data_IF_077098253728
#
_entry.id   IF_077098253728
#
_cell.length_a   1.000
_cell.length_b   1.000
_cell.length_c   1.000
_cell.angle_alpha   90.00
_cell.angle_beta   90.00
_cell.angle_gamma   90.00
#
_symmetry.space_group_name_H-M   'P 1'
#
loop_
_entity.id
_entity.type
_entity.pdbx_description
1 polymer ?
#
# COMPACT_ATOMS: atom_id res chain seq x y z
N UNK A 1 83.48 -29.76 -19.22
CA UNK A 1 83.36 -30.10 -20.57
C UNK A 1 82.14 -29.73 -20.97
N UNK A 2 82.00 -29.09 -21.96
CA UNK A 2 80.39 -28.75 -22.67
C UNK A 2 80.74 -30.41 -23.17
N UNK A 3 79.70 -31.13 -24.70
CA UNK A 3 78.68 -30.85 -24.68
C UNK A 3 77.42 -31.73 -24.93
N UNK A 4 75.86 -31.08 -25.15
CA UNK A 4 74.94 -31.67 -25.92
C UNK A 4 75.46 -32.81 -27.50
N UNK A 5 74.98 -33.60 -28.02
CA UNK A 5 73.44 -33.57 -28.28
C UNK A 5 73.01 -35.37 -28.13
N UNK A 6 71.33 -35.84 -28.74
CA UNK A 6 70.41 -35.39 -29.67
C UNK A 6 69.40 -35.96 -29.31
N UNK A 7 68.72 -35.18 -30.72
CA UNK A 7 67.34 -35.61 -30.86
C UNK A 7 66.64 -37.46 -31.27
N UNK A 8 65.85 -38.47 -31.02
CA UNK A 8 65.00 -38.68 -31.55
C UNK A 8 63.61 -39.14 -31.14
N UNK A 9 62.78 -39.69 -31.71
CA UNK A 9 61.29 -39.68 -31.58
C UNK A 9 61.53 -41.81 -31.10
N UNK A 10 60.39 -41.88 -30.59
CA UNK A 10 59.25 -42.83 -31.31
C UNK A 10 58.30 -43.79 -30.43
N UNK A 11 56.88 -43.92 -30.74
CA UNK A 11 56.18 -44.80 -30.42
C UNK A 11 54.64 -44.64 -28.95
N UNK A 12 53.25 -44.38 -28.90
CA UNK A 12 53.01 -43.51 -28.32
C UNK A 12 52.04 -44.81 -27.72
N UNK A 13 52.35 -45.13 -26.01
CA UNK A 13 51.67 -45.47 -25.35
C UNK A 13 49.94 -45.14 -24.65
N UNK A 14 49.09 -46.56 -25.71
CA UNK A 14 47.74 -46.46 -25.27
C UNK A 14 47.58 -46.34 -23.51
N UNK A 15 46.61 -45.24 -23.05
CA UNK A 15 46.04 -45.63 -21.66
C UNK A 15 44.62 -45.16 -21.79
N UNK A 16 43.85 -46.08 -21.50
CA UNK A 16 42.71 -46.85 -21.32
C UNK A 16 41.71 -45.58 -19.82
N UNK A 17 41.58 -44.34 -20.29
CA UNK A 17 40.93 -43.73 -19.14
C UNK A 17 39.51 -43.75 -19.08
N UNK A 18 39.15 -44.57 -18.12
CA UNK A 18 37.46 -44.51 -18.05
C UNK A 18 36.86 -43.30 -17.44
N UNK A 19 36.26 -42.38 -18.22
CA UNK A 19 35.40 -41.27 -17.78
C UNK A 19 34.32 -41.58 -16.96
N UNK A 20 34.82 -41.57 -15.41
CA UNK A 20 33.40 -41.63 -14.35
C UNK A 20 32.46 -40.41 -14.11
N UNK A 21 31.76 -40.44 -15.33
CA UNK A 21 30.78 -39.15 -15.03
C UNK A 21 29.98 -38.66 -13.78
N UNK A 22 30.22 -37.77 -12.85
CA UNK A 22 29.49 -37.73 -11.75
C UNK A 22 28.52 -37.33 -12.40
N UNK A 23 27.17 -38.00 -12.29
CA UNK A 23 25.64 -37.49 -12.44
C UNK A 23 25.21 -36.11 -11.28
N UNK A 24 25.29 -34.93 -11.80
CA UNK A 24 25.54 -33.86 -11.39
C UNK A 24 24.13 -33.60 -11.21
N UNK A 25 23.04 -34.15 -10.46
CA UNK A 25 21.82 -33.67 -9.84
C UNK A 25 21.44 -32.76 -9.48
N UNK A 26 20.97 -31.92 -10.47
CA UNK A 26 20.58 -30.43 -10.03
C UNK A 26 19.41 -30.68 -9.31
N UNK A 27 19.66 -29.26 -7.82
CA UNK A 27 18.96 -29.43 -6.56
C UNK A 27 17.07 -29.08 -7.38
N UNK A 28 16.38 -30.28 -7.65
CA UNK A 28 15.10 -29.63 -7.86
C UNK A 28 14.24 -28.54 -6.55
N UNK A 29 14.69 -27.69 -6.31
CA UNK A 29 14.03 -26.89 -5.68
C UNK A 29 12.94 -25.36 -6.35
N UNK A 30 13.15 -25.42 -7.21
CA UNK A 30 12.08 -24.70 -8.07
C UNK A 30 10.98 -25.16 -8.31
N UNK A 31 10.16 -26.60 -8.32
CA UNK A 31 9.02 -27.44 -8.99
C UNK A 31 7.91 -26.92 -7.86
N UNK A 32 7.80 -26.34 -6.85
CA UNK A 32 6.60 -25.70 -6.09
C UNK A 32 6.09 -24.56 -6.63
N UNK A 33 6.84 -23.71 -7.21
CA UNK A 33 6.53 -22.11 -7.87
C UNK A 33 5.85 -22.45 -8.90
N UNK A 34 6.21 -23.04 -9.60
CA UNK A 34 6.17 -23.49 -11.04
C UNK A 34 4.66 -24.27 -11.72
N UNK A 35 4.38 -25.00 -10.23
CA UNK A 35 3.39 -25.57 -10.29
C UNK A 35 2.03 -24.90 -9.85
N UNK A 36 2.76 -23.71 -9.08
CA UNK A 36 1.06 -22.86 -8.33
C UNK A 36 1.03 -21.97 -9.49
N UNK A 37 2.13 -21.18 -9.99
CA UNK A 37 1.93 -20.63 -11.21
C UNK A 37 1.07 -21.39 -12.96
N UNK A 38 1.01 -22.02 -13.15
CA UNK A 38 0.64 -22.78 -13.96
C UNK A 38 -0.81 -23.05 -13.51
N UNK A 39 -1.03 -23.90 -12.36
CA UNK A 39 -2.67 -23.80 -11.91
C UNK A 39 -3.10 -22.99 -11.91
N UNK A 40 -2.40 -21.44 -11.72
CA UNK A 40 -3.20 -19.92 -11.60
C UNK A 40 -3.44 -19.69 -12.81
N UNK A 41 -2.70 -19.91 -13.89
CA UNK A 41 -2.68 -19.46 -15.14
C UNK A 41 -4.31 -20.17 -16.20
N UNK A 42 -3.96 -21.87 -15.49
CA UNK A 42 -5.28 -22.27 -16.25
C UNK A 42 -6.25 -21.97 -15.51
N UNK A 43 -6.43 -21.93 -14.22
CA UNK A 43 -7.90 -21.44 -13.74
C UNK A 43 -8.60 -20.15 -13.93
N UNK A 44 -7.43 -19.58 -14.48
CA UNK A 44 -7.53 -17.93 -14.82
C UNK A 44 -8.50 -18.12 -16.09
N UNK A 45 -7.64 -18.72 -17.04
CA UNK A 45 -7.92 -19.02 -18.47
C UNK A 45 -9.47 -19.76 -18.72
N UNK A 46 -10.10 -20.77 -17.46
CA UNK A 46 -11.20 -21.23 -17.54
C UNK A 46 -12.11 -20.36 -17.06
N UNK A 47 -11.79 -19.36 -16.12
CA UNK A 47 -12.95 -18.61 -15.86
C UNK A 47 -12.98 -16.92 -17.46
N UNK A 48 -12.20 -17.01 -17.47
CA UNK A 48 -12.57 -15.93 -19.23
C UNK A 48 -12.42 -16.33 -19.88
N UNK A 49 -12.59 -17.82 -20.00
CA UNK A 49 -12.99 -18.14 -21.85
C UNK A 49 -14.08 -17.87 -22.60
N UNK A 50 -14.87 -16.85 -21.46
CA UNK A 50 -16.57 -16.22 -22.79
C UNK A 50 -16.22 -15.13 -22.45
N UNK A 51 -14.63 -14.35 -22.75
CA UNK A 51 -14.03 -13.00 -22.48
C UNK A 51 -13.08 -12.89 -23.71
N UNK A 52 -12.37 -11.61 -23.90
CA UNK A 52 -11.49 -11.86 -25.02
C UNK A 52 -10.02 -12.24 -23.78
N UNK A 53 -9.77 -13.25 -24.65
CA UNK A 53 -8.22 -13.86 -24.38
C UNK A 53 -7.24 -13.13 -23.56
N UNK A 54 -6.23 -13.10 -22.82
CA UNK A 54 -5.56 -12.91 -21.54
C UNK A 54 -3.92 -12.73 -22.43
N UNK A 55 -3.81 -11.92 -22.88
CA UNK A 55 -2.49 -11.78 -23.59
C UNK A 55 -1.29 -11.80 -22.62
N UNK A 56 -1.15 -13.47 -22.05
CA UNK A 56 0.25 -13.32 -20.56
C UNK A 56 1.19 -13.06 -21.08
N UNK A 57 1.71 -12.83 -21.92
CA UNK A 57 3.16 -12.70 -22.43
C UNK A 57 3.25 -11.02 -21.92
N UNK A 58 2.36 -10.43 -22.00
CA UNK A 58 2.06 -9.05 -21.27
C UNK A 58 1.46 -8.78 -20.40
N UNK A 59 0.85 -9.66 -19.68
CA UNK A 59 -0.13 -9.54 -18.63
C UNK A 59 0.20 -10.46 -17.46
N UNK A 60 1.66 -11.38 -17.40
CA UNK A 60 2.03 -12.50 -16.63
C UNK A 60 3.59 -11.99 -16.51
N UNK A 61 4.04 -12.25 -15.44
CA UNK A 61 5.21 -12.20 -15.19
C UNK A 61 6.24 -12.90 -14.34
N UNK A 62 6.35 -13.75 -14.02
CA UNK A 62 7.45 -14.80 -13.42
C UNK A 62 8.90 -14.28 -13.17
N UNK A 63 9.69 -14.47 -11.98
CA UNK A 63 10.68 -14.82 -11.96
C UNK A 63 11.71 -14.71 -12.91
N UNK A 64 11.22 -16.04 -13.82
CA UNK A 64 12.12 -16.20 -14.70
C UNK A 64 11.90 -15.31 -16.45
N UNK A 65 11.14 -14.89 -16.29
CA UNK A 65 10.24 -13.65 -16.87
C UNK A 65 11.41 -11.91 -17.24
N UNK A 66 12.16 -11.87 -18.32
CA UNK A 66 13.34 -10.79 -18.63
C UNK A 66 12.67 -9.77 -18.05
N UNK A 67 11.48 -9.33 -18.22
CA UNK A 67 10.79 -7.89 -17.49
C UNK A 67 9.95 -7.65 -16.11
N UNK A 68 10.31 -8.71 -15.43
CA UNK A 68 9.56 -9.29 -13.92
C UNK A 68 10.24 -8.16 -12.59
N UNK A 69 11.83 -8.07 -13.08
CA UNK A 69 12.22 -7.15 -12.17
C UNK A 69 11.64 -5.37 -12.61
N UNK A 70 11.95 -5.37 -14.02
CA UNK A 70 11.35 -4.01 -14.30
C UNK A 70 9.93 -3.67 -14.44
N UNK A 71 9.03 -4.84 -13.76
CA UNK A 71 7.50 -4.37 -13.87
C UNK A 71 7.29 -4.76 -12.17
N UNK A 72 8.19 -5.05 -11.59
CA UNK A 72 8.46 -5.34 -9.96
C UNK A 72 8.59 -3.28 -9.45
N UNK A 73 9.38 -3.44 -10.12
CA UNK A 73 10.18 -1.90 -9.45
C UNK A 73 9.70 -0.68 -10.11
N UNK A 74 8.65 -0.75 -11.14
CA UNK A 74 7.94 0.28 -12.12
C UNK A 74 7.27 0.96 -11.31
N UNK A 75 6.26 0.73 -10.14
CA UNK A 75 5.52 1.36 -9.30
C UNK A 75 5.77 1.35 -7.73
N UNK A 76 7.07 0.56 -7.51
CA UNK A 76 7.52 0.22 -5.89
C UNK A 76 8.25 1.64 -5.86
N UNK A 77 7.56 2.56 -4.98
CA UNK A 77 8.32 3.93 -4.83
C UNK A 77 9.07 4.05 -3.49
N UNK A 78 8.85 2.72 -2.57
CA UNK A 78 10.23 2.45 -1.40
C UNK A 78 11.20 1.03 -1.95
N UNK A 79 12.10 1.90 -1.56
CA UNK A 79 13.15 1.23 -2.40
C UNK A 79 13.52 0.24 -1.16
N UNK A 80 13.46 0.11 0.38
CA UNK A 80 13.96 -0.63 1.22
C UNK A 80 13.20 -2.12 1.31
N UNK A 81 11.93 -2.03 0.34
CA UNK A 81 11.02 -3.59 0.07
C UNK A 81 11.62 -4.10 -1.22
N UNK A 82 12.58 -3.35 -2.22
CA UNK A 82 13.23 -4.24 -3.24
C UNK A 82 14.22 -4.92 -2.78
N UNK A 83 15.06 -4.62 -2.03
CA UNK A 83 15.85 -5.11 -1.54
C UNK A 83 16.06 -6.72 -1.20
N UNK A 84 17.18 -7.72 -1.87
CA UNK A 84 17.24 -8.57 -1.94
C UNK A 84 16.94 -10.01 -1.08
N UNK A 85 16.90 -9.36 0.30
CA UNK A 85 16.15 -9.86 1.85
C UNK A 85 14.95 -10.07 1.90
N UNK A 86 14.22 -9.41 0.78
CA UNK A 86 12.68 -9.16 1.20
C UNK A 86 12.03 -10.14 0.40
N UNK A 87 10.80 -10.60 0.97
CA UNK A 87 10.35 -12.03 0.20
C UNK A 87 9.85 -11.07 -0.99
N UNK A 88 9.88 -11.70 -2.72
CA UNK A 88 9.37 -11.88 -3.79
C UNK A 88 7.95 -12.14 -4.17
N UNK A 89 7.03 -11.79 -4.97
CA UNK A 89 6.22 -12.43 -5.09
C UNK A 89 6.54 -13.89 -6.28
N UNK A 90 5.53 -15.09 -5.91
CA UNK A 90 5.52 -15.48 -6.94
C UNK A 90 5.56 -15.57 -8.36
N UNK A 91 4.47 -14.63 -8.58
CA UNK A 91 4.27 -13.54 -9.75
C UNK A 91 3.58 -12.63 -9.83
N UNK A 92 3.07 -11.74 -10.67
CA UNK A 92 2.66 -10.57 -11.58
C UNK A 92 1.73 -10.68 -12.16
N UNK A 93 0.42 -10.08 -11.98
CA UNK A 93 -0.61 -10.10 -12.96
C UNK A 93 -1.09 -8.75 -12.85
N UNK A 94 -1.16 -8.23 -13.95
CA UNK A 94 -2.02 -6.92 -14.78
C UNK A 94 -2.68 -7.22 -15.45
N UNK A 95 -4.13 -7.19 -14.94
CA UNK A 95 -5.47 -7.37 -15.13
C UNK A 95 -6.11 -6.10 -16.27
N UNK A 96 -6.56 -6.18 -17.51
CA UNK A 96 -6.88 -5.36 -18.86
C UNK A 96 -8.39 -4.64 -18.55
N UNK A 97 -8.98 -5.63 -17.86
CA UNK A 97 -10.36 -5.57 -17.67
C UNK A 97 -11.23 -5.87 -16.16
N UNK A 98 -12.01 -5.67 -16.11
CA UNK A 98 -12.77 -5.96 -14.27
C UNK A 98 -12.86 -7.29 -14.62
N UNK A 99 -13.54 -8.51 -15.10
CA UNK A 99 -13.37 -10.01 -15.70
C UNK A 99 -12.30 -10.39 -15.37
N UNK A 100 -11.19 -9.83 -15.35
CA UNK A 100 -9.52 -10.36 -15.04
C UNK A 100 -9.25 -10.43 -13.74
N UNK A 101 -9.93 -9.14 -12.84
CA UNK A 101 -9.73 -8.97 -11.33
C UNK A 101 -10.33 -10.01 -11.13
N UNK A 102 -11.61 -10.43 -11.50
CA UNK A 102 -13.16 -11.11 -10.65
C UNK A 102 -12.04 -12.54 -10.62
N UNK A 103 -11.85 -13.19 -11.80
CA UNK A 103 -11.17 -14.50 -12.19
C UNK A 103 -9.43 -14.48 -11.29
N UNK A 104 -8.82 -13.49 -11.44
CA UNK A 104 -7.73 -13.38 -9.91
C UNK A 104 -8.52 -13.81 -9.08
N UNK A 105 -8.88 -12.64 -8.36
CA UNK A 105 -9.67 -13.40 -6.58
C UNK A 105 -10.38 -14.92 -6.71
N UNK A 106 -11.08 -15.43 -7.61
CA UNK A 106 -11.56 -16.66 -7.59
C UNK A 106 -10.39 -17.86 -7.59
N UNK A 107 -9.56 -17.61 -8.12
CA UNK A 107 -8.67 -18.40 -8.59
C UNK A 107 -6.93 -18.26 -7.03
N UNK A 108 -7.07 -17.07 -6.74
CA UNK A 108 -6.56 -17.00 -5.55
C UNK A 108 -6.91 -17.79 -4.28
N UNK A 109 -7.86 -17.44 -4.24
CA UNK A 109 -8.72 -17.99 -3.38
C UNK A 109 -9.03 -19.59 -3.35
N UNK A 110 -8.83 -20.22 -4.48
CA UNK A 110 -9.16 -21.42 -5.03
C UNK A 110 -7.75 -22.29 -4.59
N UNK A 111 -6.99 -21.36 -5.06
CA UNK A 111 -5.01 -22.04 -5.05
C UNK A 111 -4.25 -21.78 -3.69
N UNK A 112 -4.89 -20.89 -2.74
CA UNK A 112 -4.95 -20.35 -1.84
C UNK A 112 -3.68 -19.90 -1.70
N UNK A 113 -3.36 -18.39 -2.21
CA UNK A 113 -2.35 -17.92 -2.86
C UNK A 113 -2.79 -15.90 -2.48
N UNK A 114 -2.31 -15.99 -1.51
CA UNK A 114 -2.29 -14.33 -0.75
C UNK A 114 -2.11 -13.20 -2.01
N UNK A 115 -2.92 -12.34 -2.11
CA UNK A 115 -2.95 -10.84 -2.89
C UNK A 115 -2.36 -9.67 -2.55
N UNK A 116 -1.47 -9.50 -3.20
CA UNK A 116 -1.00 -7.88 -2.46
C UNK A 116 -1.60 -6.96 -3.62
N UNK A 117 -2.49 -6.25 -3.30
CA UNK A 117 -3.09 -5.60 -4.50
C UNK A 117 -2.36 -4.12 -4.58
N UNK A 118 -1.96 -3.71 -5.50
CA UNK A 118 -1.18 -2.42 -6.08
C UNK A 118 -2.01 -1.92 -6.93
N UNK A 119 -1.67 -0.39 -6.95
CA UNK A 119 -2.20 0.38 -7.64
C UNK A 119 -0.82 1.58 -7.91
N UNK A 120 -0.49 3.16 -7.64
CA UNK A 120 0.69 3.67 -7.94
C UNK A 120 1.85 3.15 -6.84
N UNK A 121 1.75 1.84 -6.07
CA UNK A 121 2.70 1.08 -5.41
C UNK A 121 3.49 2.47 -4.52
N UNK A 122 2.77 3.14 -3.62
CA UNK A 122 3.18 4.58 -2.71
C UNK A 122 2.95 4.04 -1.31
N UNK A 123 3.00 3.12 -1.03
CA UNK A 123 2.74 2.22 0.15
C UNK A 123 4.12 2.02 1.25
N UNK A 124 3.82 2.90 2.16
CA UNK A 124 5.48 3.34 3.16
C UNK A 124 5.78 1.90 3.61
N UNK A 125 5.17 0.60 4.05
CA UNK A 125 6.04 -0.08 4.07
C UNK A 125 5.93 -1.20 3.12
N UNK A 126 5.85 -1.10 1.77
CA UNK A 126 5.81 -1.83 0.42
C UNK A 126 4.75 -2.77 0.74
N UNK A 127 3.31 -2.47 1.51
CA UNK A 127 2.85 -3.66 1.83
C UNK A 127 1.56 -4.10 0.34
N UNK A 128 1.93 -3.19 -0.70
CA UNK A 128 1.00 -3.85 -2.33
C UNK A 128 2.03 -4.62 -2.95
N UNK A 129 3.49 -4.48 -2.78
CA UNK A 129 4.22 -5.66 -3.28
C UNK A 129 5.27 -6.46 -2.79
N UNK A 130 5.25 -6.51 -1.59
CA UNK A 130 5.78 -7.08 -0.45
C UNK A 130 4.89 -7.65 0.67
N UNK A 131 5.75 -9.13 1.55
CA UNK A 131 5.44 -9.58 2.24
C UNK A 131 6.33 -9.85 3.48
N UNK A 132 5.84 -9.95 4.87
CA UNK A 132 6.60 -10.52 5.84
C UNK A 132 6.19 -11.64 6.30
N UNK A 133 4.65 -12.07 5.85
CA UNK A 133 4.21 -13.26 6.82
C UNK A 133 3.33 -14.33 5.98
N UNK A 134 3.50 -14.13 4.78
CA UNK A 134 2.83 -14.29 3.45
C UNK A 134 4.08 -15.14 2.27
N UNK A 135 4.92 -16.00 2.80
CA UNK A 135 5.58 -16.89 1.64
C UNK A 135 5.34 -17.10 -0.02
N UNK A 136 3.61 -17.20 0.39
CA UNK A 136 3.29 -17.71 -1.35
C UNK A 136 2.32 -16.02 -1.92
N UNK A 137 2.73 -15.53 -2.22
CA UNK A 137 1.66 -14.38 -2.42
C UNK A 137 2.02 -13.78 -4.85
N UNK A 138 0.96 -13.49 -4.47
CA UNK A 138 0.93 -12.97 -6.13
C UNK A 138 0.93 -11.50 -6.13
N UNK A 139 1.71 -10.12 -6.82
CA UNK A 139 1.21 -9.15 -7.21
C UNK A 139 -0.32 -8.69 -8.30
N UNK A 140 -0.89 -8.33 -7.74
CA UNK A 140 -2.65 -7.56 -8.59
C UNK A 140 -2.04 -6.49 -8.90
N UNK A 141 -1.47 -6.02 -10.03
CA UNK A 141 -0.88 -4.70 -10.39
C UNK A 141 -2.32 -3.96 -11.56
N UNK A 142 -2.80 -3.54 -10.75
CA UNK A 142 -3.82 -2.35 -11.28
C UNK A 142 -3.35 -1.62 -12.04
N UNK A 143 -2.27 -1.21 -12.52
CA UNK A 143 -2.06 0.47 -13.55
C UNK A 143 -2.42 -0.09 -14.62
N UNK A 144 -2.86 -0.99 -15.11
CA UNK A 144 -3.68 -0.63 -16.84
C UNK A 144 -4.92 -0.34 -16.66
N UNK A 145 -5.62 -0.69 -15.43
CA UNK A 145 -7.38 -0.05 -15.16
C UNK A 145 -6.65 1.12 -15.20
N UNK A 146 -6.66 2.30 -15.58
CA UNK A 146 -6.33 3.66 -15.27
C UNK A 146 -7.29 4.99 -15.72
N UNK A 147 -8.00 4.35 -16.82
CA UNK A 147 -9.21 5.38 -17.54
C UNK A 147 -10.13 6.48 -15.87
N UNK A 148 -9.74 7.55 -16.77
CA UNK A 148 -10.74 8.39 -15.99
C UNK A 148 -12.07 9.17 -16.97
N UNK A 149 -13.51 8.52 -16.80
CA UNK A 149 -14.28 8.30 -17.48
C UNK A 149 -15.44 9.28 -17.42
N UNK A 150 -16.72 9.14 -17.54
CA UNK A 150 -17.78 9.73 -17.51
C UNK A 150 -17.75 11.59 -16.73
N UNK A 151 -17.18 12.10 -17.32
CA UNK A 151 -16.38 13.49 -16.41
C UNK A 151 -17.88 14.22 -17.02
N UNK A 152 -18.62 14.01 -15.92
CA UNK A 152 -20.11 15.16 -15.99
C UNK A 152 -19.81 16.50 -15.05
N UNK A 153 -19.92 17.59 -16.36
CA UNK A 153 -19.76 18.83 -15.59
C UNK A 153 -20.53 19.77 -14.87
N UNK A 154 -22.27 18.85 -14.92
CA UNK A 154 -23.43 19.11 -14.43
C UNK A 154 -23.76 18.80 -13.17
N UNK A 155 -23.70 16.89 -13.06
CA UNK A 155 -24.22 16.75 -11.71
C UNK A 155 -22.46 16.68 -10.63
N UNK A 156 -21.64 17.34 -11.61
CA UNK A 156 -19.74 17.75 -11.07
C UNK A 156 -19.56 15.98 -10.07
N UNK A 157 -18.96 14.91 -11.16
CA UNK A 157 -18.69 14.07 -11.08
C UNK A 157 -18.19 13.44 -12.15
N UNK A 158 -16.95 12.32 -12.32
CA UNK A 158 -15.95 11.50 -13.13
C UNK A 158 -16.07 10.26 -12.14
N UNK A 159 -16.07 8.91 -13.10
CA UNK A 159 -15.61 7.99 -12.86
C UNK A 159 -13.56 7.87 -13.10
N UNK A 160 -13.03 7.07 -12.19
CA UNK A 160 -11.56 6.99 -12.15
C UNK A 160 -11.37 5.74 -11.60
N UNK A 161 -10.99 5.03 -12.59
CA UNK A 161 -10.40 3.44 -12.34
C UNK A 161 -9.18 3.94 -11.31
N UNK A 162 -9.36 2.56 -10.35
CA UNK A 162 -7.70 2.57 -9.75
C UNK A 162 -6.61 2.08 -9.10
N UNK A 163 -6.41 1.85 -10.89
CA UNK A 163 -5.19 2.49 -11.25
C UNK A 163 -4.46 3.70 -12.01
N UNK A 164 -5.31 4.58 -12.30
CA UNK A 164 -5.01 5.86 -12.72
C UNK A 164 -4.57 6.75 -10.86
N UNK A 165 -3.24 7.48 -11.55
CA UNK A 165 -2.41 8.67 -10.74
C UNK A 165 -3.79 9.28 -10.62
N UNK A 166 -3.49 10.36 -9.25
CA UNK A 166 -4.03 11.25 -9.18
C UNK A 166 -3.81 12.58 -9.88
N UNK A 167 -2.67 12.48 -10.66
CA UNK A 167 -2.25 13.54 -11.49
C UNK A 167 -3.36 13.26 -12.92
N UNK A 168 -3.59 12.54 -13.35
CA UNK A 168 -4.00 11.80 -14.00
C UNK A 168 -5.78 12.39 -14.40
N UNK A 169 -6.27 12.16 -12.77
CA UNK A 169 -7.60 12.27 -12.32
C UNK A 169 -7.43 14.01 -12.56
N UNK A 170 -6.73 14.84 -12.05
CA UNK A 170 -6.68 16.35 -11.92
C UNK A 170 -6.69 16.61 -13.31
N UNK A 171 -5.54 16.21 -13.89
CA UNK A 171 -5.65 16.58 -15.56
C UNK A 171 -6.86 16.30 -16.29
N UNK A 172 -7.67 15.55 -15.98
CA UNK A 172 -8.91 15.07 -16.93
C UNK A 172 -9.76 15.80 -16.65
N UNK A 173 -10.00 16.28 -15.15
CA UNK A 173 -11.05 17.02 -14.55
C UNK A 173 -10.60 18.74 -15.20
N UNK A 174 -9.33 19.03 -15.21
CA UNK A 174 -8.94 20.31 -15.79
C UNK A 174 -9.03 20.81 -17.21
N UNK A 175 -8.95 19.64 -18.09
CA UNK A 175 -9.50 19.77 -19.45
C UNK A 175 -10.93 19.52 -19.78
N UNK A 176 -12.19 19.25 -18.71
CA UNK A 176 -13.29 20.15 -18.97
C UNK A 176 -13.39 21.27 -18.73
N UNK A 177 -13.26 21.74 -16.77
CA UNK A 177 -13.50 22.89 -16.27
C UNK A 177 -12.25 23.11 -15.39
N UNK A 178 -11.87 24.72 -15.91
CA UNK A 178 -10.66 25.50 -15.20
C UNK A 178 -11.41 25.88 -13.87
N UNK A 179 -12.18 25.69 -13.26
CA UNK A 179 -12.74 26.38 -12.13
C UNK A 179 -13.28 25.21 -11.01
N UNK A 180 -13.02 23.97 -11.61
CA UNK A 180 -13.37 22.50 -11.00
C UNK A 180 -11.91 22.30 -10.63
N UNK A 181 -11.55 20.96 -8.94
CA UNK A 181 -10.67 20.59 -9.20
C UNK A 181 -11.08 19.58 -7.84
N UNK A 182 -10.00 18.46 -7.60
CA UNK A 182 -11.00 17.13 -6.38
C UNK A 182 -10.05 17.42 -5.32
N UNK A 183 -10.30 17.47 -3.84
CA UNK A 183 -9.90 17.32 -2.73
C UNK A 183 -8.87 16.39 -2.37
N UNK A 184 -7.81 15.92 -3.00
CA UNK A 184 -7.11 15.17 -2.77
C UNK A 184 -5.45 15.12 -2.32
N UNK A 185 -4.24 14.73 -2.44
CA UNK A 185 -3.09 15.21 -2.08
C UNK A 185 -2.05 14.82 -3.70
N UNK A 186 -1.23 15.77 -3.38
CA UNK A 186 0.30 15.70 -3.88
C UNK A 186 0.47 13.69 -4.65
N UNK A 187 0.40 13.28 -2.87
CA UNK A 187 1.19 11.60 -3.16
C UNK A 187 -0.23 11.26 -1.81
N UNK A 188 -1.87 11.52 -1.77
CA UNK A 188 -2.29 10.72 -0.72
C UNK A 188 -3.93 11.47 -0.73
N UNK A 189 -4.66 10.87 -0.33
CA UNK A 189 -6.12 11.31 0.09
C UNK A 189 -6.72 12.63 0.84
N UNK A 190 -5.57 12.89 0.90
CA UNK A 190 -5.32 14.76 1.63
C UNK A 190 -4.35 15.57 0.82
N UNK A 191 -4.79 16.99 1.40
CA UNK A 191 -3.75 17.86 0.13
C UNK A 191 -4.29 19.23 0.35
N UNK A 192 -3.96 20.88 -0.36
CA UNK A 192 -4.17 21.61 0.11
C UNK A 192 -5.85 22.04 0.59
N UNK A 193 -6.72 21.66 0.04
CA UNK A 193 -8.01 21.79 -0.09
C UNK A 193 -9.10 21.01 0.93
N UNK A 194 -8.22 20.70 2.15
CA UNK A 194 -8.62 19.38 2.55
C UNK A 194 -9.58 20.93 4.07
N UNK A 195 -8.88 21.67 4.54
CA UNK A 195 -9.16 23.08 4.65
C UNK A 195 -10.96 23.42 4.52
N UNK A 196 -11.12 23.21 2.88
CA UNK A 196 -11.99 23.79 2.34
C UNK A 196 -13.42 22.97 2.51
N UNK A 197 -12.64 21.31 2.22
CA UNK A 197 -13.44 20.62 1.39
C UNK A 197 -13.09 19.17 2.35
N UNK A 198 -12.39 18.55 3.10
CA UNK A 198 -12.31 17.39 3.71
C UNK A 198 -11.18 17.00 2.75
N UNK A 199 -11.54 15.54 3.54
CA UNK A 199 -10.33 14.44 2.14
C UNK A 199 -11.11 14.09 1.33
N UNK A 200 -9.88 13.45 0.34
CA UNK A 200 -10.76 12.78 -1.23
C UNK A 200 -11.75 11.88 -0.70
N UNK A 201 -11.61 11.09 0.54
CA UNK A 201 -12.55 9.86 0.96
C UNK A 201 -13.67 10.64 0.97
N UNK A 202 -13.92 11.69 2.04
CA UNK A 202 -15.50 12.74 2.18
C UNK A 202 -15.56 13.18 0.75
N UNK A 203 -15.53 12.84 -0.47
CA UNK A 203 -15.60 13.63 -2.18
C UNK A 203 -16.07 12.19 -2.81
N UNK A 204 -16.28 11.03 -2.47
CA UNK A 204 -16.73 9.78 -3.17
C UNK A 204 -18.19 9.92 -2.94
N UNK A 205 -18.65 9.25 -3.96
CA UNK A 205 -19.88 9.35 -4.38
C UNK A 205 -20.44 7.61 -4.54
N UNK A 206 -19.74 7.45 -4.99
CA UNK A 206 -20.29 5.79 -5.63
C UNK A 206 -18.51 4.91 -5.31
N UNK A 207 -18.37 3.26 -5.50
CA UNK A 207 -17.46 2.93 -6.23
C UNK A 207 -17.86 1.17 -6.73
N UNK A 208 -16.68 1.03 -7.68
CA UNK A 208 -16.79 -0.36 -8.16
C UNK A 208 -15.99 -1.50 -6.70
N UNK A 209 -16.21 -2.35 -6.29
CA UNK A 209 -15.34 -2.99 -5.55
C UNK A 209 -15.35 -4.43 -5.72
N UNK A 210 -14.45 -5.57 -6.47
CA UNK A 210 -14.38 -6.92 -6.36
C UNK A 210 -14.51 -7.76 -4.87
N UNK A 211 -15.77 -8.32 -4.55
CA UNK A 211 -15.46 -9.30 -3.01
C UNK A 211 -14.53 -10.82 -2.93
N UNK A 212 -14.79 -11.29 -1.37
CA UNK A 212 -14.37 -12.63 -1.58
C UNK A 212 -14.66 -13.42 -2.94
N UNK A 213 -15.76 -13.27 -2.96
CA UNK A 213 -16.57 -14.43 -4.34
C UNK A 213 -16.27 -13.42 -5.73
N UNK A 214 -15.71 -13.29 -5.74
CA UNK A 214 -15.27 -12.50 -7.32
C UNK A 214 -16.68 -11.70 -7.73
N UNK A 215 -17.48 -11.38 -6.86
CA UNK A 215 -18.52 -10.25 -6.85
C UNK A 215 -17.80 -9.01 -7.23
N UNK A 216 -18.54 -8.35 -8.79
CA UNK A 216 -18.53 -6.69 -8.86
C UNK A 216 -19.34 -6.29 -8.14
N UNK A 217 -19.03 -5.29 -7.23
CA UNK A 217 -20.33 -4.37 -6.66
C UNK A 217 -20.09 -3.03 -6.86
N UNK A 218 -21.42 -2.19 -7.08
CA UNK A 218 -21.34 -0.53 -6.61
C UNK A 218 -21.67 -0.19 -5.08
N UNK A 219 -21.73 0.97 -4.88
CA UNK A 219 -22.61 0.85 -4.17
C UNK A 219 -23.48 0.55 -3.28
N UNK A 220 -24.85 0.53 -4.06
CA UNK A 220 -25.68 0.00 -3.89
C UNK A 220 -25.58 -1.64 -3.30
N UNK A 221 -25.16 -1.88 -3.97
CA UNK A 221 -24.82 -3.71 -4.26
C UNK A 221 -24.12 -3.81 -2.87
N UNK A 222 -22.90 -3.25 -2.35
CA UNK A 222 -22.11 -4.05 -1.21
C UNK A 222 -22.76 -2.88 0.12
N UNK A 223 -23.67 -2.10 0.00
CA UNK A 223 -24.40 -1.40 0.87
C UNK A 223 -23.56 -0.40 1.87
N UNK A 224 -24.17 0.11 2.83
CA UNK A 224 -23.53 1.18 3.35
C UNK A 224 -22.40 1.20 4.15
N UNK A 225 -22.38 0.34 4.87
CA UNK A 225 -21.21 -0.32 5.97
C UNK A 225 -20.10 -0.66 5.15
N UNK A 226 -19.70 -1.04 3.76
CA UNK A 226 -18.61 -1.45 3.10
C UNK A 226 -18.68 -0.18 2.54
N UNK A 227 -19.80 0.65 2.30
CA UNK A 227 -19.42 1.81 1.27
C UNK A 227 -18.57 2.93 2.51
N UNK A 228 -19.17 3.02 3.42
CA UNK A 228 -18.02 3.56 4.41
C UNK A 228 -16.80 3.08 4.67
N UNK A 229 -16.80 1.61 5.08
CA UNK A 229 -15.57 0.89 5.08
C UNK A 229 -14.40 1.10 4.42
N UNK A 230 -14.60 1.69 3.04
CA UNK A 230 -13.73 0.93 2.16
C UNK A 230 -13.25 3.05 1.91
N UNK A 231 -13.72 3.75 2.05
CA UNK A 231 -13.55 5.47 2.02
C UNK A 231 -12.73 5.66 3.08
N UNK A 232 -11.86 4.86 3.75
CA UNK A 232 -10.55 5.49 4.79
C UNK A 232 -9.98 3.84 5.61
N UNK A 233 -10.58 2.83 5.56
CA UNK A 233 -10.63 1.93 6.36
C UNK A 233 -9.19 0.48 6.32
N UNK A 234 -7.82 1.52 5.68
CA UNK A 234 -6.81 0.68 5.12
C UNK A 234 -7.46 0.06 3.68
N UNK A 235 -7.00 0.43 2.96
CA UNK A 235 -7.05 -0.67 1.42
C UNK A 235 -6.12 -1.56 1.23
N UNK A 236 -6.83 -2.47 0.77
CA UNK A 236 -6.08 -4.11 1.07
C UNK A 236 -6.92 -5.05 2.26
N UNK A 237 -7.57 -4.55 3.27
CA UNK A 237 -9.14 -5.25 3.88
C UNK A 237 -10.02 -5.45 3.21
N UNK A 238 -10.85 -5.06 2.35
CA UNK A 238 -11.93 -4.88 2.38
C UNK A 238 -12.32 -5.06 0.70
N UNK A 239 -11.43 -5.74 -0.19
CA UNK A 239 -11.74 -6.36 -1.52
C UNK A 239 -10.66 -5.58 -2.49
N UNK A 240 -10.82 -5.56 -3.83
CA UNK A 240 -10.36 -5.21 -4.63
C UNK A 240 -11.15 -3.77 -5.27
N UNK A 241 -11.04 -2.41 -5.36
CA UNK A 241 -11.25 -1.51 -5.41
C UNK A 241 -11.10 -1.34 -6.76
N UNK A 242 -12.29 -1.19 -7.52
CA UNK A 242 -12.22 -1.23 -9.60
C UNK A 242 -12.17 0.14 -9.90
N UNK A 243 -12.63 1.02 -9.43
CA UNK A 243 -13.13 2.25 -9.72
C UNK A 243 -13.61 3.05 -8.92
N UNK A 244 -13.53 4.85 -8.24
CA UNK A 244 -14.35 5.60 -7.84
C UNK A 244 -14.79 6.12 -8.48
N UNK A 245 -15.88 6.54 -7.70
CA UNK A 245 -16.98 7.81 -8.35
C UNK A 245 -16.70 9.09 -7.63
N UNK A 246 -15.81 10.38 -8.02
CA UNK A 246 -15.54 10.89 -7.27
C UNK A 246 -16.33 12.48 -8.01
N UNK A 247 -16.89 13.33 -6.50
CA UNK A 247 -17.20 14.71 -7.02
C UNK A 247 -16.13 15.37 -6.56
N UNK A 248 -15.93 15.94 -7.70
CA UNK A 248 -15.23 17.35 -7.80
C UNK A 248 -16.05 18.87 -7.52
N UNK A 249 -14.82 19.55 -6.69
CA UNK A 249 -15.34 20.87 -5.88
C UNK A 249 -14.78 21.82 -6.93
N UNK A 250 -15.63 22.99 -6.70
CA UNK A 250 -15.03 24.44 -7.16
C UNK A 250 -13.89 25.20 -6.84
N UNK A 251 -13.01 25.32 -7.45
CA UNK A 251 -11.58 25.70 -7.13
C UNK A 251 -11.41 26.76 -7.34
N UNK A 252 -12.33 27.84 -8.19
CA UNK A 252 -11.73 29.54 -8.77
C UNK A 252 -13.38 29.94 -8.66
N UNK A 253 -12.97 31.08 -7.71
CA UNK A 253 -13.70 32.19 -7.64
C UNK A 253 -13.66 32.86 -5.96
N UNK A 254 -13.16 33.05 -5.04
CA UNK A 254 -12.72 33.19 -4.05
C UNK A 254 -11.84 32.55 -3.35
N UNK A 255 -10.34 32.78 -3.46
CA UNK A 255 -9.43 32.18 -2.90
C UNK A 255 -8.66 32.40 -1.71
N UNK A 256 -9.15 33.51 -1.56
CA UNK A 256 -8.37 34.70 -0.26
C UNK A 256 -9.21 34.16 1.17
N UNK A 257 -10.25 33.09 1.18
CA UNK A 257 -11.09 33.16 2.50
C UNK A 257 -10.36 31.68 3.37
N UNK A 258 -9.61 31.19 2.29
CA UNK A 258 -9.57 29.41 2.18
C UNK A 258 -7.88 29.07 2.85
N UNK A 259 -7.20 29.60 3.51
CA UNK A 259 -5.42 29.47 3.33
C UNK A 259 -5.11 28.11 3.87
N UNK A 260 -4.57 27.37 3.31
CA UNK A 260 -3.82 26.59 3.82
C UNK A 260 -2.20 26.89 3.51
N UNK A 261 -1.05 27.00 4.70
CA UNK A 261 0.06 26.45 5.21
C UNK A 261 0.62 25.49 5.71
N UNK A 262 1.30 25.27 4.63
CA UNK A 262 2.03 23.63 4.88
C UNK A 262 3.74 24.46 5.06
N UNK A 263 3.96 23.70 6.52
CA UNK A 263 5.40 23.78 6.89
C UNK A 263 6.23 22.96 6.81
N UNK A 264 7.55 22.95 5.78
CA UNK A 264 8.21 21.81 5.50
C UNK A 264 9.78 21.63 5.97
N UNK A 265 10.31 21.08 7.08
CA UNK A 265 11.83 21.34 6.85
C UNK A 265 12.52 20.00 7.10
N UNK A 266 13.54 20.42 6.66
CA UNK A 266 14.67 19.58 6.63
C UNK A 266 16.38 20.27 6.78
N UNK A 267 17.21 19.56 7.40
CA UNK A 267 18.76 19.94 7.22
C UNK A 267 19.47 20.43 6.34
N UNK A 268 19.06 20.31 5.10
CA UNK A 268 19.49 20.73 3.70
C UNK A 268 18.85 20.93 2.29
N UNK A 269 19.57 21.47 1.43
CA UNK A 269 18.93 21.70 0.40
C UNK A 269 17.77 20.45 -0.22
N UNK A 270 16.44 20.72 -0.34
CA UNK A 270 15.56 19.86 -1.04
C UNK A 270 16.15 19.37 -2.54
N UNK A 271 16.68 18.33 -2.32
CA UNK A 271 17.27 18.00 -3.87
C UNK A 271 18.53 18.63 -4.37
N UNK A 272 19.56 17.65 -3.12
CA UNK A 272 21.43 17.77 -3.79
C UNK A 272 21.02 16.71 -4.94
N UNK A 273 20.93 16.83 -5.99
CA UNK A 273 20.72 16.32 -7.20
C UNK A 273 20.47 14.75 -7.14
N UNK A 274 19.99 14.49 -6.29
CA UNK A 274 18.96 13.27 -5.99
C UNK A 274 17.85 12.89 -6.06
N UNK A 275 16.72 11.77 -7.13
CA UNK A 275 15.80 11.62 -6.95
C UNK A 275 14.53 12.24 -5.35
N UNK A 276 14.06 12.78 -5.97
CA UNK A 276 12.66 12.95 -5.18
C UNK A 276 12.20 11.93 -4.90
N UNK A 277 12.01 10.83 -5.89
CA UNK A 277 10.68 10.12 -6.22
C UNK A 277 10.62 8.93 -6.11
N UNK A 278 11.77 8.31 -5.78
CA UNK A 278 12.43 6.80 -5.37
C UNK A 278 13.55 6.71 -4.65
N UNK A 279 13.48 6.76 -2.88
CA UNK A 279 14.57 6.10 -2.17
C UNK A 279 14.01 5.41 -1.10
N UNK A 280 15.24 5.32 -0.32
CA UNK A 280 14.66 4.36 0.55
C UNK A 280 15.00 5.07 1.65
N UNK A 281 13.58 4.89 2.40
CA UNK A 281 12.72 5.52 3.59
C UNK A 281 12.18 4.65 4.55
N UNK A 282 12.08 5.26 5.78
CA UNK A 282 11.16 4.81 6.99
C UNK A 282 10.43 6.29 7.14
N UNK A 283 8.99 6.29 7.71
CA UNK A 283 8.00 7.58 7.66
C UNK A 283 7.21 7.01 9.01
N UNK A 284 7.02 7.94 10.09
CA UNK A 284 6.07 7.93 11.08
C UNK A 284 4.98 8.93 10.82
N UNK A 285 4.13 9.18 11.90
CA UNK A 285 3.30 9.99 11.68
C UNK A 285 2.44 10.43 13.23
N UNK A 286 2.06 11.33 13.36
CA UNK A 286 1.51 12.28 14.56
C UNK A 286 0.23 13.40 14.68
N UNK A 287 -0.23 13.13 15.12
CA UNK A 287 -1.76 14.34 15.21
C UNK A 287 -1.27 15.37 16.49
N UNK A 288 -1.11 16.73 16.45
CA UNK A 288 -0.98 17.64 17.79
C UNK A 288 -2.16 18.14 17.99
N UNK A 289 -1.93 18.26 19.20
CA UNK A 289 -3.54 18.96 19.68
C UNK A 289 -3.22 20.66 20.18
N UNK A 290 -2.41 20.51 21.01
CA UNK A 290 -1.98 21.73 21.83
C UNK A 290 -0.71 22.24 21.07
N UNK A 291 -0.37 23.24 21.38
CA UNK A 291 1.11 23.59 20.51
C UNK A 291 2.34 23.60 21.33
N UNK A 292 3.40 22.60 20.29
CA UNK A 292 4.32 22.38 21.32
C UNK A 292 5.04 23.18 21.70
N UNK A 293 5.92 23.69 23.06
CA UNK A 293 6.31 24.03 23.14
C UNK A 293 8.09 24.56 23.00
N UNK A 294 8.68 25.44 22.98
CA UNK A 294 10.19 25.40 22.50
C UNK A 294 11.31 25.11 22.53
N UNK A 295 11.16 24.30 24.26
CA UNK A 295 11.68 23.53 24.57
C UNK A 295 11.72 22.15 23.85
N UNK A 296 10.46 21.61 23.70
CA UNK A 296 9.91 20.56 22.69
C UNK A 296 10.50 20.80 20.96
N UNK A 297 10.48 21.77 20.55
CA UNK A 297 11.22 22.31 18.92
C UNK A 297 12.51 22.35 19.18
N UNK A 298 13.14 22.66 19.93
CA UNK A 298 15.10 22.81 20.44
C UNK A 298 15.47 20.85 20.16
N UNK A 299 14.71 20.15 21.23
CA UNK A 299 15.34 18.90 20.91
C UNK A 299 14.33 17.91 19.67
N UNK A 300 13.77 18.86 18.85
CA UNK A 300 13.75 18.16 17.27
C UNK A 300 14.73 18.61 16.95
N UNK A 301 15.49 19.79 16.96
CA UNK A 301 16.85 20.64 15.98
C UNK A 301 17.73 19.86 16.34
N UNK A 302 17.86 19.41 17.67
CA UNK A 302 19.14 19.02 18.29
C UNK A 302 19.34 17.61 17.57
N UNK A 303 17.81 16.74 17.38
CA UNK A 303 18.06 15.17 16.28
C UNK A 303 17.81 15.47 15.06
N UNK A 304 17.78 16.41 14.39
CA UNK A 304 17.75 16.79 13.36
C UNK A 304 18.97 16.97 12.57
N UNK A 305 20.10 17.58 13.25
CA UNK A 305 21.21 17.49 13.11
C UNK A 305 22.55 16.53 13.66
N UNK A 306 21.32 15.00 13.75
CA UNK A 306 22.00 13.70 13.96
C UNK A 306 21.52 13.31 12.69
N UNK A 307 21.01 13.38 11.99
CA UNK A 307 20.37 12.60 10.29
C UNK A 307 20.88 13.32 9.37
N UNK A 308 21.29 12.05 8.52
CA UNK A 308 21.58 12.67 6.88
C UNK A 308 20.63 13.18 5.96
N UNK A 309 19.47 12.80 6.05
CA UNK A 309 18.16 13.53 5.51
C UNK A 309 17.15 13.40 6.01
N UNK A 310 16.49 13.83 7.17
CA UNK A 310 15.54 14.20 7.96
C UNK A 310 14.76 15.17 7.22
N UNK A 311 13.24 14.53 7.42
CA UNK A 311 12.17 15.35 6.85
C UNK A 311 11.44 15.74 7.70
N UNK A 312 10.67 16.50 7.57
CA UNK A 312 9.27 16.56 8.41
C UNK A 312 8.30 17.87 7.58
N UNK A 313 7.13 17.30 7.55
CA UNK A 313 6.33 18.14 6.93
C UNK A 313 4.57 18.36 7.87
N UNK A 314 4.27 19.50 8.32
CA UNK A 314 3.17 19.51 9.13
C UNK A 314 2.43 20.22 8.85
N UNK A 315 1.06 19.54 8.61
CA UNK A 315 -0.09 19.96 7.50
C UNK A 315 -1.16 20.60 8.76
N UNK A 316 -2.21 21.72 8.63
CA UNK A 316 -2.93 22.23 9.36
C UNK A 316 -4.20 21.44 9.16
N UNK A 317 -4.90 21.16 10.40
CA UNK A 317 -6.01 20.89 10.16
C UNK A 317 -7.34 22.35 10.92
N UNK A 318 -8.39 21.88 11.45
CA UNK A 318 -9.37 22.63 11.53
C UNK A 318 -10.25 23.25 10.34
N UNK A 319 -10.58 24.46 9.85
CA UNK A 319 -11.73 24.30 8.98
C UNK A 319 -12.80 23.08 9.01
N UNK A 320 -12.67 22.38 7.84
CA UNK A 320 -13.88 21.79 6.92
C UNK A 320 -13.44 20.46 7.76
N UNK A 321 -12.41 20.37 8.06
CA UNK A 321 -11.99 19.15 8.59
C UNK A 321 -12.42 19.01 10.44
N UNK A 322 -12.61 20.15 10.86
CA UNK A 322 -13.49 19.76 12.24
C UNK A 322 -14.77 20.02 12.48
N UNK A 323 -15.34 20.21 11.13
CA UNK A 323 -16.98 20.15 11.18
C UNK A 323 -17.62 18.71 10.47
N UNK A 324 -16.61 18.39 10.01
CA UNK A 324 -17.15 16.78 9.89
C UNK A 324 -16.97 15.60 10.83
N UNK A 325 -18.00 14.88 11.32
CA UNK A 325 -18.03 13.84 12.32
C UNK A 325 -16.88 13.38 12.39
N UNK A 326 -16.32 12.31 13.33
CA UNK A 326 -15.12 11.50 13.58
C UNK A 326 -15.82 9.82 13.12
N UNK A 327 -16.71 10.10 12.76
CA UNK A 327 -17.43 8.52 12.65
C UNK A 327 -17.93 8.64 11.12
N UNK A 328 -18.19 9.57 10.52
CA UNK A 328 -18.44 9.97 9.25
C UNK A 328 -17.74 9.48 8.00
N UNK A 329 -16.45 8.89 8.35
CA UNK A 329 -15.52 7.83 7.91
C UNK A 329 -14.70 7.10 8.59
N UNK A 330 -14.16 5.98 7.95
CA UNK A 330 -13.16 5.79 9.38
C UNK A 330 -12.05 6.23 9.42
N UNK A 331 -11.85 7.69 8.64
CA UNK A 331 -10.81 8.03 9.48
C UNK A 331 -11.21 9.14 10.26
N UNK A 332 -10.67 9.22 11.95
CA UNK A 332 -11.18 9.85 13.12
C UNK A 332 -10.96 10.79 13.29
N UNK A 333 -9.49 11.34 12.68
CA UNK A 333 -9.08 12.76 13.22
C UNK A 333 -9.42 13.89 12.35
N UNK A 334 -10.53 14.39 13.30
CA UNK A 334 -11.30 15.72 12.72
C UNK A 334 -10.99 17.20 14.29
N UNK A 335 -11.94 16.93 14.65
CA UNK A 335 -12.21 18.89 15.70
C UNK A 335 -11.35 18.14 16.83
N UNK A 336 -10.20 19.31 17.02
CA UNK A 336 -9.58 18.95 18.84
C UNK A 336 -8.18 18.57 18.14
N UNK A 337 -7.63 18.37 16.82
CA UNK A 337 -6.42 18.41 16.08
C UNK A 337 -6.22 19.69 15.42
N UNK A 338 -4.70 20.23 15.60
CA UNK A 338 -4.80 21.56 15.15
C UNK A 338 -3.60 21.11 13.57
N UNK A 339 -3.05 20.31 13.50
CA UNK A 339 -2.00 19.41 12.50
C UNK A 339 -1.52 18.26 13.01
N UNK A 340 -1.36 17.90 11.58
CA UNK A 340 -0.89 16.32 11.11
C UNK A 340 0.79 16.73 10.91
N UNK A 341 1.65 15.51 11.71
CA UNK A 341 3.04 16.14 11.11
C UNK A 341 3.41 14.62 10.38
N UNK A 342 4.02 14.58 9.85
CA UNK A 342 4.68 13.26 8.71
C UNK A 342 6.20 13.12 9.63
N UNK A 343 6.66 12.43 10.40
CA UNK A 343 8.36 12.37 10.04
C UNK A 343 8.52 11.28 9.26
N UNK A 344 9.84 11.76 8.15
CA UNK A 344 11.09 10.66 7.51
C UNK A 344 11.90 10.71 7.58
N UNK A 345 13.09 10.06 7.19
CA UNK A 345 14.34 9.88 6.98
C UNK A 345 14.63 9.48 5.78
N UNK A 346 15.81 9.61 4.93
CA UNK A 346 15.97 9.15 3.67
C UNK A 346 16.82 8.54 3.58
N UNK A 347 17.34 7.92 2.36
CA UNK A 347 18.53 7.21 2.25
C UNK A 347 18.91 6.91 0.74
N UNK A 348 20.46 6.61 0.47
CA UNK A 348 20.51 6.05 -0.97
C UNK A 348 21.38 4.85 -0.86
N UNK A 349 22.38 4.34 0.05
CA UNK A 349 22.96 3.11 0.05
C UNK A 349 22.47 2.25 0.69
N UNK A 350 21.45 2.49 0.51
CA UNK A 350 20.31 0.71 0.38
C UNK A 350 20.63 0.30 1.98
N UNK A 351 21.04 -0.65 2.44
CA UNK A 351 20.90 -2.30 3.43
C UNK A 351 21.97 -1.48 4.46
N UNK A 352 23.04 -0.03 3.76
CA UNK A 352 24.46 -0.60 4.82
C UNK A 352 23.84 0.78 6.00
N UNK A 353 23.20 1.90 5.80
CA UNK A 353 22.67 2.72 6.45
C UNK A 353 21.68 2.69 7.34
N UNK A 354 20.27 1.45 6.95
CA UNK A 354 19.34 1.72 7.20
C UNK A 354 18.43 1.15 8.33
N UNK A 355 19.66 0.27 9.25
CA UNK A 355 19.54 0.34 11.11
C UNK A 355 19.49 1.91 11.67
N UNK A 356 20.33 2.36 11.26
CA UNK A 356 20.95 4.06 11.77
C UNK A 356 19.40 4.68 11.62
N UNK A 357 19.25 4.99 10.32
CA UNK A 357 18.30 5.43 9.83
C UNK A 357 16.47 5.16 10.94
N UNK A 358 16.27 4.17 10.18
CA UNK A 358 14.96 3.48 11.31
C UNK A 358 15.58 3.74 12.79
N UNK A 359 16.27 3.94 13.29
CA UNK A 359 16.62 3.85 14.99
C UNK A 359 16.31 5.42 15.15
N UNK A 360 16.97 6.17 14.44
CA UNK A 360 17.02 7.26 14.62
C UNK A 360 15.59 7.93 14.41
N UNK A 361 14.70 7.44 13.33
CA UNK A 361 13.36 7.73 13.17
C UNK A 361 12.58 7.51 14.62
N UNK A 362 12.64 6.52 14.97
CA UNK A 362 12.14 5.83 16.07
C UNK A 362 12.63 6.75 17.37
N UNK A 363 13.56 7.51 17.67
CA UNK A 363 14.38 8.15 18.77
C UNK A 363 13.71 8.85 18.78
N UNK A 364 13.13 9.90 17.58
CA UNK A 364 12.42 10.64 17.54
C UNK A 364 11.19 10.71 17.68
N UNK A 365 10.46 9.82 17.10
CA UNK A 365 8.94 9.73 17.42
C UNK A 365 9.16 9.55 19.27
N UNK A 366 9.64 8.57 19.78
CA UNK A 366 9.60 8.38 20.71
C UNK A 366 9.86 10.04 21.92
N UNK A 367 11.06 10.76 21.18
CA UNK A 367 10.80 11.87 22.11
C UNK A 367 10.07 12.82 21.99
N UNK A 368 9.03 12.69 21.00
CA UNK A 368 7.74 13.30 20.53
C UNK A 368 6.68 13.11 21.36
N UNK A 369 6.28 11.81 21.84
CA UNK A 369 5.38 11.49 22.86
C UNK A 369 4.74 12.07 23.54
N UNK A 370 5.51 12.70 24.60
CA UNK A 370 4.71 14.00 25.45
C UNK A 370 3.62 15.34 24.81
N UNK A 371 4.61 15.28 23.69
CA UNK A 371 3.68 16.68 22.63
C UNK A 371 2.87 16.22 21.69
N UNK A 372 2.36 15.67 21.58
CA UNK A 372 1.00 14.56 20.41
C UNK A 372 0.06 14.17 20.93
N UNK A 373 -0.76 14.13 20.36
CA UNK A 373 -1.83 12.82 20.70
C UNK A 373 -2.01 11.64 21.43
N UNK A 374 -2.27 11.70 22.63
CA UNK A 374 -2.48 10.56 23.74
C UNK A 374 -3.87 9.98 24.10
N UNK A 375 -3.58 9.02 24.53
CA UNK A 375 -4.81 7.73 24.67
C UNK A 375 -5.79 7.79 23.61
N UNK A 376 -5.71 7.58 22.96
CA UNK A 376 -4.44 6.53 22.06
C UNK A 376 -3.46 7.76 21.48
N UNK A 377 -1.90 7.10 21.29
CA UNK A 377 -1.72 8.12 20.10
C UNK A 377 -1.61 8.13 18.67
N UNK A 378 -2.24 9.14 18.21
CA UNK A 378 -2.90 8.76 16.72
C UNK A 378 -1.83 8.98 15.62
N UNK A 379 -2.03 8.15 14.56
CA UNK A 379 -1.60 7.94 13.27
C UNK A 379 -2.12 7.73 11.81
N UNK A 380 -1.83 8.51 11.07
CA UNK A 380 -2.50 7.89 10.06
C UNK A 380 -2.13 6.91 8.84
N UNK A 381 -3.14 6.30 8.59
CA UNK A 381 -2.86 4.70 8.05
C UNK A 381 -2.00 5.04 6.33
N UNK A 382 -2.53 5.85 5.70
CA UNK A 382 -2.07 5.89 4.73
C UNK A 382 -0.63 6.33 4.77
N UNK A 383 -0.04 6.50 5.91
CA UNK A 383 1.18 6.59 6.44
C UNK A 383 1.75 5.57 6.99
N UNK A 384 1.55 4.43 6.87
CA UNK A 384 1.43 2.44 7.61
C UNK A 384 3.27 2.77 8.01
N UNK A 385 2.92 2.31 9.23
CA UNK A 385 4.09 2.11 9.93
C UNK A 385 3.94 0.72 10.70
N UNK A 386 4.61 0.07 10.22
CA UNK A 386 4.68 -1.61 11.54
C UNK A 386 5.01 -1.78 12.27
N UNK A 387 5.95 -0.50 13.18
CA UNK A 387 6.44 -0.34 14.67
C UNK A 387 5.19 0.05 15.43
N UNK A 388 3.95 0.19 14.83
CA UNK A 388 2.71 0.45 16.18
C UNK A 388 2.43 -1.21 16.17
N UNK A 389 2.47 -2.27 15.50
CA UNK A 389 2.43 -3.44 15.79
C UNK A 389 1.95 -4.05 14.33
N UNK A 390 1.68 -5.22 14.75
CA UNK A 390 1.46 -6.25 13.16
C UNK A 390 0.65 -7.66 13.15
N UNK A 391 -0.47 -7.60 12.68
CA UNK A 391 -1.01 -9.07 12.18
C UNK A 391 -0.22 -10.72 12.02
N UNK A 392 0.30 -11.67 13.11
CA UNK A 392 0.52 -12.48 12.66
C UNK A 392 -0.06 -13.50 11.60
N UNK A 393 0.02 -12.69 10.30
CA UNK A 393 -0.86 -13.53 9.48
C UNK A 393 -2.28 -14.01 9.58
N UNK A 394 -2.76 -15.30 9.17
CA UNK A 394 -4.33 -15.69 9.21
C UNK A 394 -4.89 -15.50 10.71
N UNK A 395 -4.34 -15.76 11.68
CA UNK A 395 -4.62 -16.39 12.94
C UNK A 395 -4.57 -14.73 14.11
N UNK A 396 -4.52 -14.00 13.66
CA UNK A 396 -4.65 -12.78 14.07
C UNK A 396 -5.90 -11.72 15.28
N UNK A 397 -5.64 -11.79 16.51
CA UNK A 397 -6.99 -11.69 17.46
C UNK A 397 -7.10 -10.58 17.20
N UNK A 398 -8.46 -10.02 17.30
CA UNK A 398 -9.41 -8.49 17.76
C UNK A 398 -8.02 -7.93 18.40
N UNK A 399 -7.74 -8.41 19.70
CA UNK A 399 -7.16 -7.60 20.46
C UNK A 399 -5.71 -7.40 20.42
N UNK A 400 -4.70 -8.45 19.75
CA UNK A 400 -3.69 -8.08 18.87
C UNK A 400 -3.62 -6.75 17.98
N UNK A 401 -4.83 -6.98 17.15
CA UNK A 401 -5.22 -6.15 15.85
C UNK A 401 -5.10 -4.40 16.48
N UNK A 402 -6.11 -4.51 17.69
CA UNK A 402 -6.36 -3.05 18.43
C UNK A 402 -5.73 -2.13 18.88
N UNK A 403 -4.31 -2.60 19.05
CA UNK A 403 -3.08 -2.25 19.80
C UNK A 403 -2.67 -0.72 18.16
N UNK A 404 -2.53 -1.67 17.25
CA UNK A 404 -2.33 -0.88 16.05
C UNK A 404 -3.59 -0.23 15.71
N UNK A 405 -4.89 -1.05 15.26
CA UNK A 405 -5.90 -0.26 14.90
C UNK A 405 -7.10 1.27 15.72
N UNK A 406 -6.66 1.52 16.63
CA UNK A 406 -7.23 2.22 17.53
C UNK A 406 -6.11 3.38 17.28
N UNK A 407 -4.83 3.52 17.32
CA UNK A 407 -3.75 4.57 16.88
C UNK A 407 -4.04 5.05 15.25
N UNK A 408 -4.65 4.50 14.78
CA UNK A 408 -5.64 4.75 13.18
C UNK A 408 -6.84 5.30 12.56
N UNK A 409 -7.33 4.67 13.82
CA UNK A 409 -8.86 4.19 13.30
C UNK A 409 -9.75 4.93 15.14
N UNK A 410 -9.30 5.31 16.12
CA UNK A 410 -9.90 5.43 17.36
C UNK A 410 -10.90 4.64 17.50
N UNK A 411 -12.24 5.51 18.17
CA UNK A 411 -13.40 4.61 18.08
C UNK A 411 -13.85 3.78 16.75
N UNK A 412 -13.48 3.90 15.79
CA UNK A 412 -13.93 3.29 14.27
C UNK A 412 -13.72 2.32 14.03
N UNK A 413 -12.66 1.63 14.75
CA UNK A 413 -11.74 0.19 14.46
C UNK A 413 -12.91 -0.77 15.01
N UNK A 414 -13.71 -0.71 15.87
CA UNK A 414 -15.04 -1.58 16.25
C UNK A 414 -15.73 -1.49 15.14
N UNK A 415 -16.24 -0.90 14.62
CA UNK A 415 -17.21 -0.60 13.60
C UNK A 415 -16.20 -1.13 12.19
N UNK A 416 -15.36 -1.08 11.97
CA UNK A 416 -14.44 -1.66 10.72
C UNK A 416 -14.11 -2.94 10.73
N UNK A 417 -14.09 -3.61 12.22
CA UNK A 417 -13.74 -5.09 12.51
C UNK A 417 -15.49 -5.59 12.16
N UNK A 418 -16.57 -4.97 12.56
CA UNK A 418 -17.70 -5.75 11.93
C UNK A 418 -18.11 -5.54 10.75
N UNK A 419 -17.87 -4.65 9.77
CA UNK A 419 -18.14 -5.07 8.39
C UNK A 419 -17.32 -5.77 8.12
N UNK A 420 -15.64 -6.04 8.40
CA UNK A 420 -14.94 -6.95 7.60
C UNK A 420 -15.33 -8.28 8.14
N UNK A 421 -15.93 -8.76 9.00
CA UNK A 421 -16.90 -9.78 9.87
C UNK A 421 -17.59 -10.16 9.05
N UNK A 422 -18.24 -9.64 8.65
CA UNK A 422 -19.99 -9.26 7.35
C UNK A 422 -19.50 -10.01 5.90
N UNK A 423 -18.46 -9.09 5.43
CA UNK A 423 -18.09 -9.11 4.20
C UNK A 423 -17.01 -9.76 3.78
N UNK A 424 -15.48 -10.28 4.44
CA UNK A 424 -14.98 -11.02 4.38
C UNK A 424 -14.33 -12.09 5.70
N UNK A 425 -15.46 -12.95 5.82
CA UNK A 425 -15.27 -13.91 7.18
C UNK A 425 -14.11 -14.76 7.02
N UNK A 426 -13.65 -15.27 5.78
CA UNK A 426 -12.49 -15.53 5.76
C UNK A 426 -10.88 -15.12 6.01
N UNK A 427 -11.43 -13.85 5.89
CA UNK A 427 -9.78 -13.05 6.25
C UNK A 427 -8.99 -13.12 5.07
N UNK A 428 -9.63 -13.65 3.42
CA UNK A 428 -9.21 -13.44 2.65
C UNK A 428 -8.35 -12.19 2.06
N UNK A 429 -8.86 -11.09 1.98
CA UNK A 429 -8.01 -9.83 1.88
C UNK A 429 -7.06 -8.96 3.16
N UNK A 430 -6.12 -9.94 2.82
CA UNK A 430 -5.00 -10.07 4.25
C UNK A 430 -4.04 -9.73 4.15
N UNK A 431 -3.32 -8.76 5.36
CA UNK A 431 -1.94 -7.83 5.11
C UNK A 431 -1.81 -7.66 6.59
N UNK A 432 -0.39 -7.12 6.84
CA UNK A 432 0.44 -7.22 8.00
C UNK A 432 -0.34 -6.00 9.05
N UNK A 433 -1.22 -5.29 8.65
CA UNK A 433 -1.84 -4.58 9.50
C UNK A 433 -3.47 -4.27 8.49
N UNK A 434 -3.91 -5.61 8.10
CA UNK A 434 -5.20 -5.96 7.74
C UNK A 434 -6.34 -5.13 9.14
N UNK A 435 -7.58 -5.36 8.65
CA UNK A 435 -8.65 -5.05 9.54
C UNK A 435 -9.03 -6.72 10.53
N UNK A 436 -8.58 -7.53 11.02
CA UNK A 436 -9.59 -8.73 11.07
C UNK A 436 -10.94 -8.61 10.92
N UNK A 437 -11.30 -10.05 10.87
CA UNK A 437 -12.74 -10.20 11.16
C UNK A 437 -12.80 -10.96 12.98
N UNK A 438 -13.89 -11.02 13.37
CA UNK A 438 -13.99 -11.41 14.84
C UNK A 438 -14.16 -12.90 14.46
N UNK A 439 -13.28 -13.86 15.51
CA UNK A 439 -13.48 -15.26 15.81
C UNK A 439 -14.61 -15.99 15.94
N UNK A 440 -14.87 -17.51 15.06
CA UNK A 440 -16.17 -18.11 14.59
C UNK A 440 -16.70 -18.68 15.71
N UNK A 441 -16.28 -18.51 17.18
CA UNK A 441 -16.70 -18.55 18.43
C UNK A 441 -17.68 -17.29 18.70
N UNK A 442 -17.31 -16.00 18.64
CA UNK A 442 -17.86 -14.73 18.60
C UNK A 442 -19.29 -14.78 17.65
N UNK A 443 -18.94 -15.02 16.45
CA UNK A 443 -19.81 -15.20 15.24
C UNK A 443 -21.25 -15.81 15.59
N UNK A 444 -21.08 -17.12 16.64
CA UNK A 444 -22.10 -18.17 16.83
C UNK A 444 -23.37 -17.43 18.14
N UNK A 445 -22.41 -16.75 18.62
CA UNK A 445 -22.80 -15.59 19.71
C UNK A 445 -24.52 -14.59 19.48
N UNK A 446 -24.23 -14.23 18.38
CA UNK A 446 -24.82 -12.88 17.70
C UNK A 446 -26.19 -13.46 16.89
N UNK A 447 -26.32 -15.23 16.79
CA UNK A 447 -27.17 -15.73 16.40
C UNK A 447 -27.99 -16.07 17.89
N UNK A 448 -28.11 -15.93 18.90
CA UNK A 448 -28.82 -16.44 19.87
C UNK A 448 -28.83 -15.40 20.82
N UNK A 449 -29.61 -13.94 20.69
CA UNK A 449 -29.74 -13.32 21.83
C UNK A 449 -28.76 -12.18 21.47
N UNK A 450 -29.79 -11.02 21.46
CA UNK A 450 -29.12 -9.29 21.32
C UNK A 450 -28.82 -8.83 22.77
N UNK A 451 -27.23 -8.86 22.74
CA UNK A 451 -26.79 -8.14 23.68
C UNK A 451 -25.72 -7.03 23.08
N UNK A 452 -25.93 -5.74 23.62
CA UNK A 452 -25.36 -4.91 22.84
C UNK A 452 -23.80 -4.42 23.38
N UNK A 453 -22.79 -4.47 23.24
CA UNK A 453 -21.74 -3.69 23.36
C UNK A 453 -21.69 -2.11 23.38
N UNK A 454 -21.71 -1.49 24.18
CA UNK A 454 -21.63 -0.01 24.23
C UNK A 454 -20.19 0.34 24.17
#
# INVERSE_FOLDING_TARGET
MAPLPSSSSILPLLLLCLLITPSLAFPKRHQPAQKQQYRFLQCLSDHTKKTTAIPFSRTFFTPDSSNFSTVLNSTAQNLRYLLPSVLKPVFIFTPLQVSHIQAAVICSKKLNINLRIRSGGHDYEGLSYASKTESSFLILDLSKLRAVYDIDVTSKTAWAQAGATIGEAYYRIAEKSRTHGFPAGLCGAYGGMMRKYGLGADNVVDALIVDASGKLLDRKAMGEDVFWAIRGGAGGSFGVIVAWKLKWQQVADKLDDNLFIRVIITTGPIGNGQSLFKNYFKAKSDFVRDPIPETGLEGIWKRFLQEDSPLTIWNPLGGQMARISESAIPFPHRKGNAFMIQWVTNWQDGASSSARHMDWVRKLHNYMTPYVSKKPRTSYVNYRDLDLGMNKGGNTSFIEASAWGTSYFKGNFNKLVQVKTKFDPENFFRHEQSIPPLPVSMRKRKGRGGVGFH
#
